data_IF_173987715850
#
_entry.id   IF_173987715850
#
_cell.length_a   1.000
_cell.length_b   1.000
_cell.length_c   1.000
_cell.angle_alpha   90.00
_cell.angle_beta   90.00
_cell.angle_gamma   90.00
#
_symmetry.space_group_name_H-M   'P 1'
#
loop_
_entity.id
_entity.type
_entity.pdbx_description
1 polymer ?
#
# COMPACT_ATOMS: atom_id res chain seq x y z
N UNK A 1 9.99 -14.04 -7.91
CA UNK A 1 9.28 -14.49 -6.91
C UNK A 1 8.78 -13.42 -6.09
N UNK A 2 7.95 -12.51 -6.11
CA UNK A 2 7.80 -11.18 -5.39
C UNK A 2 6.96 -12.28 -3.95
N UNK A 3 7.37 -12.15 -3.00
CA UNK A 3 6.89 -12.94 -1.39
C UNK A 3 5.87 -11.12 -1.08
N UNK A 4 4.66 -11.20 -1.79
CA UNK A 4 3.31 -10.68 -1.25
C UNK A 4 2.24 -11.03 -1.06
N UNK A 5 2.26 -10.56 0.38
CA UNK A 5 0.91 -11.52 0.71
C UNK A 5 -0.30 -11.06 0.12
N UNK A 6 -1.61 -11.60 0.05
CA UNK A 6 -2.58 -11.26 -0.82
C UNK A 6 -3.42 -9.88 0.33
N UNK A 7 -3.35 -9.84 1.05
CA UNK A 7 -3.72 -8.12 1.80
C UNK A 7 -2.87 -6.79 1.51
N UNK A 8 -1.52 -7.73 1.13
CA UNK A 8 -0.14 -6.53 0.61
C UNK A 8 -0.52 -6.25 -0.71
N UNK A 9 -0.85 -6.64 -1.43
CA UNK A 9 -1.30 -6.45 -2.68
C UNK A 9 -2.55 -6.03 -2.92
N UNK A 10 -3.72 -6.56 -2.11
CA UNK A 10 -4.81 -5.67 -1.79
C UNK A 10 -4.48 -4.53 -1.80
N UNK A 11 -3.71 -3.53 -0.87
CA UNK A 11 -3.35 -2.21 -0.48
C UNK A 11 -2.95 -1.31 -1.79
N UNK A 12 -1.98 -2.39 -2.10
CA UNK A 12 -1.05 -2.07 -3.65
C UNK A 12 -2.45 -1.74 -4.63
N UNK A 13 -3.05 -1.96 -4.95
CA UNK A 13 -4.15 -2.54 -5.82
C UNK A 13 -4.98 -0.83 -5.12
N UNK A 14 -6.12 -0.99 -4.67
CA UNK A 14 -6.26 0.36 -3.53
C UNK A 14 -5.76 1.11 -3.79
N UNK A 15 -4.43 1.67 -3.16
CA UNK A 15 -3.61 2.68 -3.38
C UNK A 15 -3.70 3.17 -5.14
N UNK A 16 -3.46 2.12 -5.91
CA UNK A 16 -3.11 2.61 -7.33
C UNK A 16 -4.68 3.21 -7.93
N UNK A 17 -5.77 2.67 -7.75
CA UNK A 17 -6.97 2.78 -7.64
C UNK A 17 -7.53 4.29 -7.00
N UNK A 18 -7.32 4.63 -6.16
CA UNK A 18 -7.23 6.16 -5.54
C UNK A 18 -6.32 6.76 -6.14
N UNK A 19 -5.47 6.34 -6.58
CA UNK A 19 -4.44 7.64 -7.99
C UNK A 19 -3.35 7.85 -6.57
N UNK A 20 -2.68 7.04 -5.18
CA UNK A 20 -1.90 7.48 -4.83
C UNK A 20 -0.28 7.36 -5.50
N UNK A 21 0.17 7.69 -6.10
CA UNK A 21 0.91 7.30 -7.14
C UNK A 21 2.36 8.15 -7.00
N UNK A 22 3.73 8.13 -7.00
CA UNK A 22 4.39 8.84 -6.92
C UNK A 22 4.21 10.40 -7.00
N UNK A 23 4.94 10.99 -5.96
CA UNK A 23 4.69 12.79 -6.24
C UNK A 23 3.50 13.43 -5.30
N UNK A 24 2.03 12.35 -5.24
CA UNK A 24 1.08 12.34 -4.23
C UNK A 24 1.65 12.41 -2.64
N UNK A 25 2.01 13.12 -2.40
CA UNK A 25 2.58 13.25 -0.65
C UNK A 25 1.09 13.15 0.53
N UNK A 26 0.51 12.03 0.36
CA UNK A 26 -0.66 11.85 1.27
C UNK A 26 -0.15 11.13 2.27
N UNK A 27 -0.75 11.73 3.66
CA UNK A 27 -0.40 11.49 4.88
C UNK A 27 -0.88 9.60 4.86
N UNK A 28 -0.41 8.95 5.95
CA UNK A 28 -0.64 7.22 5.95
C UNK A 28 -1.75 7.37 6.53
N UNK A 29 -2.20 8.22 7.30
CA UNK A 29 -3.80 8.18 7.59
C UNK A 29 -4.85 8.58 7.52
N UNK A 30 -4.67 9.39 5.92
CA UNK A 30 -5.61 9.57 4.69
C UNK A 30 -5.70 8.48 3.89
N UNK A 31 -4.12 7.36 3.86
CA UNK A 31 -4.47 6.96 2.81
C UNK A 31 -5.06 5.33 3.84
N UNK A 32 -5.18 5.35 5.15
CA UNK A 32 -5.67 4.06 5.11
C UNK A 32 -7.06 4.10 5.22
N UNK A 33 -7.72 5.61 5.62
CA UNK A 33 -8.88 5.35 5.45
C UNK A 33 -9.71 5.51 4.17
N UNK A 34 -8.74 5.49 2.97
CA UNK A 34 -9.18 6.32 1.81
C UNK A 34 -9.24 4.68 0.77
N UNK A 35 -8.10 3.44 1.61
CA UNK A 35 -8.49 2.13 0.94
C UNK A 35 -9.16 1.08 1.44
N UNK A 36 -9.60 1.71 2.93
CA UNK A 36 -10.68 1.39 3.88
C UNK A 36 -9.62 0.02 4.15
N UNK A 37 -8.56 0.30 4.85
CA UNK A 37 -7.93 -0.55 5.64
C UNK A 37 -8.19 -1.38 6.90
N UNK A 38 -9.17 -0.88 7.34
CA UNK A 38 -10.23 -1.67 8.20
C UNK A 38 -11.09 -2.71 7.47
N UNK A 39 -11.11 -2.79 6.27
CA UNK A 39 -12.23 -3.42 5.74
C UNK A 39 -11.04 -4.62 5.37
N UNK A 40 -10.32 -4.25 4.70
CA UNK A 40 -8.81 -5.30 4.20
C UNK A 40 -8.86 -6.37 5.49
N UNK A 41 -8.04 -5.67 6.66
CA UNK A 41 -7.63 -6.36 7.80
C UNK A 41 -9.07 -7.21 8.09
N UNK A 42 -10.03 -6.73 7.94
CA UNK A 42 -10.95 -7.70 8.69
C UNK A 42 -11.11 -8.83 7.00
N UNK A 43 -11.49 -8.30 6.55
CA UNK A 43 -11.31 -9.58 5.13
C UNK A 43 -10.27 -10.79 5.54
N UNK A 44 -9.16 -10.09 5.59
CA UNK A 44 -7.83 -11.05 5.16
C UNK A 44 -7.17 -11.87 6.56
N UNK A 45 -7.88 -11.19 7.57
CA UNK A 45 -7.62 -11.81 8.84
C UNK A 45 -6.48 -11.00 9.94
N UNK A 46 -6.05 -9.91 9.27
CA UNK A 46 -4.79 -9.19 9.69
C UNK A 46 -4.97 -8.69 10.85
N UNK A 47 -4.47 -9.08 11.80
CA UNK A 47 -4.52 -7.97 12.96
C UNK A 47 -3.30 -6.98 13.37
N UNK A 48 -2.44 -6.81 12.32
CA UNK A 48 -1.55 -5.76 12.14
C UNK A 48 -1.88 -4.37 11.45
N UNK A 49 -1.35 -3.30 11.98
CA UNK A 49 -1.56 -1.69 11.86
C UNK A 49 -1.33 -1.95 10.92
N UNK A 50 -1.99 -0.77 9.80
CA UNK A 50 -2.00 -0.18 8.42
C UNK A 50 -0.50 0.40 8.17
N UNK A 51 0.44 1.20 9.48
CA UNK A 51 1.40 1.46 9.70
C UNK A 51 2.66 0.65 9.80
N UNK A 52 2.52 -0.36 10.23
CA UNK A 52 3.07 -1.95 10.16
C UNK A 52 3.20 -2.27 8.39
N UNK A 53 2.24 -2.95 8.17
CA UNK A 53 2.15 -3.10 7.01
C UNK A 53 3.03 -2.52 5.48
N UNK A 54 2.67 -1.01 5.81
CA UNK A 54 3.23 -0.21 4.88
C UNK A 54 4.16 0.16 4.99
N UNK A 55 4.91 -0.05 5.94
CA UNK A 55 6.73 -0.39 6.30
C UNK A 55 7.47 -1.42 5.69
N UNK A 56 6.42 -2.42 5.80
CA UNK A 56 6.65 -3.95 5.33
C UNK A 56 7.33 -3.63 3.61
N UNK A 57 6.01 -2.98 2.53
CA UNK A 57 6.10 -3.03 1.47
C UNK A 57 6.97 -1.90 1.28
N UNK A 58 7.43 -0.69 2.29
CA UNK A 58 8.02 -0.07 1.60
C UNK A 58 10.23 -0.52 1.13
N UNK A 59 10.14 -1.38 2.94
CA UNK A 59 11.47 -2.10 2.69
C UNK A 59 11.45 -2.98 1.76
N UNK A 60 10.08 -3.73 1.01
CA UNK A 60 10.68 -4.39 0.01
C UNK A 60 10.11 -3.54 -1.27
N UNK A 61 10.14 -2.35 -1.28
CA UNK A 61 10.17 -1.46 -2.83
C UNK A 61 9.16 -1.24 -3.18
N UNK A 62 7.83 -1.23 -2.90
CA UNK A 62 6.83 -1.49 -3.42
C UNK A 62 6.44 -0.18 -3.09
N UNK A 63 6.64 0.61 -2.02
CA UNK A 63 5.57 2.21 -1.71
C UNK A 63 7.72 2.83 -1.08
N UNK A 64 7.43 4.17 -1.41
CA UNK A 64 8.19 4.94 -1.01
C UNK A 64 7.55 6.13 0.49
N UNK A 65 8.59 6.02 1.66
CA UNK A 65 8.25 7.07 2.52
C UNK A 65 8.79 8.09 2.17
N UNK A 66 8.37 9.21 2.02
CA UNK A 66 8.72 10.76 1.88
C UNK A 66 8.61 11.69 3.00
N UNK A 67 8.11 11.45 4.40
CA UNK A 67 8.14 11.97 5.37
C UNK A 67 9.24 11.92 6.40
N UNK A 68 9.53 12.19 7.58
CA UNK A 68 9.99 12.20 8.73
C UNK A 68 9.26 10.54 9.25
N UNK A 69 9.65 9.35 9.67
CA UNK A 69 9.28 8.62 10.45
C UNK A 69 7.77 7.79 9.55
N UNK A 70 7.77 7.93 8.48
CA UNK A 70 6.66 6.87 7.13
C UNK A 70 5.30 8.07 7.53
N UNK A 71 4.96 9.20 7.97
CA UNK A 71 4.13 9.97 7.63
C UNK A 71 3.25 10.53 6.48
N UNK A 72 4.21 10.04 5.05
CA UNK A 72 3.81 10.28 4.05
C UNK A 72 4.11 9.09 2.78
N UNK A 73 3.71 8.53 2.24
CA UNK A 73 3.71 7.01 1.57
C UNK A 73 2.93 7.82 -0.05
N UNK A 74 3.73 6.81 -1.22
CA UNK A 74 3.24 6.71 -2.48
C UNK A 74 3.98 5.65 -2.93
N UNK A 75 3.18 5.33 -3.87
CA UNK A 75 3.70 4.15 -4.88
C UNK A 75 5.07 4.49 -5.70
N UNK A 76 5.79 3.54 -5.83
CA UNK A 76 6.48 2.95 -6.35
C UNK A 76 5.92 2.63 -7.94
N UNK A 77 7.15 3.08 -8.86
CA UNK A 77 6.81 2.46 -10.37
C UNK A 77 6.99 0.54 -9.94
N UNK A 78 7.56 0.30 -9.28
CA UNK A 78 7.56 -1.35 -9.10
C UNK A 78 6.48 -1.71 -8.50
N UNK A 79 5.50 -1.14 -7.49
CA UNK A 79 4.63 -1.24 -6.86
C UNK A 79 3.08 -0.82 -7.51
N UNK A 80 3.50 0.02 -8.59
CA UNK A 80 2.20 0.16 -9.35
C UNK A 80 2.46 -0.79 -10.49
N UNK A 81 3.35 -1.47 -10.98
CA UNK A 81 3.46 -2.59 -11.70
C UNK A 81 2.84 -3.92 -11.71
N UNK A 82 3.25 -4.28 -9.96
CA UNK A 82 2.66 -5.18 -9.36
C UNK A 82 1.18 -5.26 -9.26
N UNK A 83 0.69 -4.03 -9.10
CA UNK A 83 -0.70 -3.70 -8.75
C UNK A 83 -1.35 -3.99 -10.56
N UNK A 84 -0.99 -3.53 -10.77
CA UNK A 84 -1.40 -3.83 -12.45
C UNK A 84 -1.62 -5.29 -13.34
N UNK A 85 -0.05 -5.40 -12.59
CA UNK A 85 -0.10 -6.97 -13.86
C UNK A 85 -1.33 -8.03 -12.65
N UNK A 86 -1.88 -7.50 -11.72
CA UNK A 86 -2.45 -8.57 -11.01
C UNK A 86 -4.09 -7.81 -10.94
N UNK A 87 -4.21 -7.03 -11.83
CA UNK A 87 -5.75 -6.72 -11.94
C UNK A 87 -6.35 -6.57 -13.45
N UNK A 88 -5.11 -7.19 -13.92
CA UNK A 88 -5.85 -7.78 -15.56
C UNK A 88 -6.35 -9.26 -15.62
N UNK A 89 -7.06 -10.09 -14.17
CA UNK A 89 -7.77 -11.59 -14.33
C UNK A 89 -9.25 -10.82 -14.55
#
# INVERSE_FOLDING_TARGET
>A
MTDLKDYELEVLKRMLNEGFISNNYTSIENIESKIKWKEIARSYKVRRGFKRVARGLVKKGYLTDHGKSTAVLSLTKDGVKVALATSED
#
